data_IF_422162983644
#
_entry.id   IF_422162983644
#
_cell.length_a   1.000
_cell.length_b   1.000
_cell.length_c   1.000
_cell.angle_alpha   90.00
_cell.angle_beta   90.00
_cell.angle_gamma   90.00
#
_symmetry.space_group_name_H-M   'P 1'
#
loop_
_entity.id
_entity.type
_entity.pdbx_description
1 polymer ?
#
# COMPACT_ATOMS: atom_id res chain seq x y z
N UNK A 1 12.41 21.85 15.00
CA UNK A 1 11.02 21.95 13.89
C UNK A 1 10.90 20.26 14.07
N UNK A 2 9.97 19.89 14.76
CA UNK A 2 8.84 18.92 14.35
C UNK A 2 7.79 19.37 13.36
N UNK A 3 8.44 18.66 11.86
CA UNK A 3 7.40 18.47 10.91
C UNK A 3 6.72 17.51 11.52
N UNK A 4 5.06 18.42 11.88
CA UNK A 4 3.87 17.48 11.61
C UNK A 4 3.86 16.74 10.69
N UNK A 5 3.91 15.30 10.71
CA UNK A 5 3.73 14.78 9.55
C UNK A 5 2.14 14.66 9.56
N UNK A 6 1.63 14.97 8.51
CA UNK A 6 -0.20 14.83 8.47
C UNK A 6 -0.38 13.99 6.95
N UNK A 7 -1.16 13.15 7.92
CA UNK A 7 -1.95 12.24 6.26
C UNK A 7 -2.30 13.51 5.05
N UNK A 8 -3.13 14.39 5.74
CA UNK A 8 -3.72 15.55 4.68
C UNK A 8 -2.44 16.00 3.49
N UNK A 9 -1.23 16.35 3.95
CA UNK A 9 -0.01 16.56 3.19
C UNK A 9 0.50 15.64 2.67
N UNK A 10 0.83 14.85 3.10
CA UNK A 10 1.14 13.57 2.45
C UNK A 10 0.06 13.39 0.68
N UNK A 11 -1.45 13.35 1.45
CA UNK A 11 -2.66 13.05 0.39
C UNK A 11 -2.56 13.72 -0.92
N UNK A 12 -2.21 15.40 -0.63
CA UNK A 12 -2.29 16.45 -1.15
C UNK A 12 -1.12 16.66 -2.37
N UNK A 13 0.12 15.72 -1.70
CA UNK A 13 1.42 15.77 -2.47
C UNK A 13 1.10 14.81 -3.17
N UNK A 14 0.83 13.41 -2.97
CA UNK A 14 0.48 12.25 -4.02
C UNK A 14 -0.43 12.29 -5.19
N UNK A 15 -1.54 13.10 -4.99
CA UNK A 15 -2.99 13.98 -5.66
C UNK A 15 -2.29 14.86 -6.78
N UNK A 16 -1.12 15.61 -6.58
CA UNK A 16 -0.43 16.63 -7.19
C UNK A 16 0.05 15.55 -8.15
N UNK A 17 0.95 14.58 -8.03
CA UNK A 17 1.71 13.19 -8.28
C UNK A 17 1.15 12.83 -9.84
N UNK A 18 -0.14 12.51 -9.63
CA UNK A 18 -1.21 11.71 -10.28
C UNK A 18 -1.40 10.36 -9.53
N UNK A 19 -0.46 10.14 -8.10
CA UNK A 19 -1.07 8.47 -7.62
C UNK A 19 -2.19 8.02 -7.84
N UNK A 20 -3.42 8.99 -7.13
CA UNK A 20 -4.31 8.78 -6.95
C UNK A 20 -5.50 8.62 -8.55
N UNK A 21 -4.67 8.86 -9.79
CA UNK A 21 -5.57 8.45 -11.20
C UNK A 21 -6.88 7.62 -11.15
N UNK A 22 -6.66 6.39 -10.46
CA UNK A 22 -8.07 5.45 -10.55
C UNK A 22 -8.91 5.71 -9.71
N UNK A 23 -9.05 6.93 -9.06
CA UNK A 23 -10.00 7.83 -8.21
C UNK A 23 -10.75 9.22 -8.33
N UNK A 24 -11.89 9.20 -8.25
CA UNK A 24 -12.64 10.67 -8.81
C UNK A 24 -11.38 11.69 -8.17
N UNK A 25 -11.26 13.11 -8.90
CA UNK A 25 -10.59 13.96 -8.98
C UNK A 25 -11.20 14.50 -7.53
N UNK A 26 -12.61 14.42 -7.37
CA UNK A 26 -13.32 14.83 -5.99
C UNK A 26 -13.47 13.73 -4.35
N UNK A 27 -12.09 13.15 -4.77
CA UNK A 27 -11.83 12.27 -3.75
C UNK A 27 -11.54 12.99 -2.47
N UNK A 28 -11.81 13.23 -1.00
CA UNK A 28 -11.76 13.91 -0.20
C UNK A 28 -10.33 12.72 0.63
N UNK A 29 -9.95 13.42 1.25
CA UNK A 29 -9.08 12.46 2.41
C UNK A 29 -9.95 11.75 3.84
N UNK A 30 -10.72 12.48 3.35
CA UNK A 30 -11.84 11.50 4.70
C UNK A 30 -12.58 10.80 4.50
N UNK A 31 -13.01 10.66 3.18
CA UNK A 31 -13.42 9.44 2.72
C UNK A 31 -12.68 8.23 2.25
N UNK A 32 -11.30 8.27 2.03
CA UNK A 32 -9.97 7.28 2.18
C UNK A 32 -9.96 6.59 3.10
N UNK A 33 -10.16 5.21 3.66
CA UNK A 33 -10.01 4.60 4.38
C UNK A 33 -8.35 4.08 4.16
N UNK A 34 -7.66 3.92 5.50
CA UNK A 34 -6.46 3.93 5.57
C UNK A 34 -5.53 2.99 4.75
N UNK A 35 -6.30 1.84 4.61
CA UNK A 35 -5.73 0.43 3.64
C UNK A 35 -6.49 1.28 2.54
N UNK A 36 -6.74 1.50 2.18
CA UNK A 36 -6.69 1.95 0.66
C UNK A 36 -5.47 3.16 0.15
N UNK A 37 -5.52 3.57 0.87
CA UNK A 37 -4.49 5.00 1.08
C UNK A 37 -3.10 4.38 1.07
N UNK A 38 -2.54 3.20 2.29
CA UNK A 38 -1.53 2.69 1.94
C UNK A 38 -1.03 1.45 0.45
N UNK A 39 -2.06 0.97 0.78
CA UNK A 39 -2.33 0.03 -0.58
C UNK A 39 -1.80 1.20 -2.18
N UNK A 40 -2.70 2.14 -2.43
CA UNK A 40 -1.78 3.07 -3.23
C UNK A 40 -1.11 3.77 -3.39
N UNK A 41 -0.32 3.96 -2.22
CA UNK A 41 0.78 4.59 -1.41
C UNK A 41 2.39 3.62 -2.20
N UNK A 42 1.83 2.03 -1.43
CA UNK A 42 2.81 1.26 -2.13
C UNK A 42 2.97 1.08 -3.05
N UNK A 43 1.57 0.98 -4.12
CA UNK A 43 1.58 0.11 -5.22
C UNK A 43 2.40 1.68 -6.09
N UNK A 44 2.19 2.90 -6.20
CA UNK A 44 2.75 3.75 -7.09
C UNK A 44 3.30 5.03 -6.53
N UNK A 45 3.32 5.16 -5.03
CA UNK A 45 4.72 5.98 -5.04
C UNK A 45 5.87 6.22 -4.87
N UNK A 46 6.66 7.14 -4.98
CA UNK A 46 8.24 6.40 -4.65
C UNK A 46 8.47 6.38 -3.37
N UNK A 47 9.70 6.41 -2.93
CA UNK A 47 11.18 6.10 -2.15
C UNK A 47 10.41 6.73 -0.76
N UNK A 48 10.53 7.63 -1.59
CA UNK A 48 10.60 9.04 -0.31
C UNK A 48 9.16 9.06 0.05
N UNK A 49 7.93 8.93 -0.63
CA UNK A 49 6.80 8.81 -0.48
C UNK A 49 6.22 7.58 0.62
N UNK A 50 6.69 6.39 0.31
CA UNK A 50 6.77 4.89 1.03
C UNK A 50 7.48 5.61 2.81
N UNK A 51 8.71 6.27 2.53
CA UNK A 51 9.17 7.02 4.16
C UNK A 51 8.86 7.45 4.90
N UNK A 52 7.54 8.60 4.02
CA UNK A 52 6.41 9.28 4.72
C UNK A 52 5.30 8.96 5.15
N UNK A 53 4.89 7.38 4.68
CA UNK A 53 4.00 6.63 5.02
C UNK A 53 4.48 6.26 6.51
N UNK A 54 5.72 5.58 6.32
CA UNK A 54 6.23 4.58 7.66
C UNK A 54 6.30 5.56 8.68
N UNK A 55 6.17 7.11 8.81
CA UNK A 55 5.88 7.75 9.60
C UNK A 55 4.47 8.49 9.99
N UNK A 56 3.52 8.19 9.30
CA UNK A 56 2.41 8.51 9.84
C UNK A 56 1.82 6.95 10.05
N UNK A 57 1.72 6.02 9.67
CA UNK A 57 1.18 4.47 9.96
C UNK A 57 2.55 4.03 10.94
N UNK A 58 2.17 2.85 12.39
CA UNK A 58 3.04 1.89 12.62
C UNK A 58 2.91 1.25 11.51
N UNK A 59 4.32 0.57 11.26
CA UNK A 59 5.32 -0.67 10.32
C UNK A 59 3.92 -1.73 10.65
N UNK A 60 3.44 -2.36 11.65
CA UNK A 60 2.56 -3.46 11.76
C UNK A 60 1.58 -3.12 10.98
N UNK A 61 0.44 -1.82 11.35
CA UNK A 61 -0.73 -1.31 10.42
C UNK A 61 -0.60 -1.69 8.30
N UNK A 62 1.10 -0.68 8.51
CA UNK A 62 1.46 -1.00 6.84
C UNK A 62 1.82 -2.28 6.23
N UNK A 63 1.97 -3.14 6.95
CA UNK A 63 2.85 -4.57 6.97
C UNK A 63 1.39 -5.31 6.75
N UNK A 64 0.33 -5.27 7.67
CA UNK A 64 -0.94 -5.95 7.13
C UNK A 64 -1.98 -5.41 6.30
N UNK A 65 -1.67 -4.68 5.97
CA UNK A 65 -2.37 -3.65 4.33
C UNK A 65 -1.71 -4.54 3.38
N UNK A 66 -0.49 -4.15 3.62
CA UNK A 66 0.09 -5.10 2.07
C UNK A 66 0.05 -6.60 2.24
N UNK A 67 -0.01 -6.92 3.04
CA UNK A 67 -0.07 -8.39 3.33
C UNK A 67 -1.81 -8.99 2.86
N UNK A 68 -2.66 -7.90 3.12
CA UNK A 68 -3.84 -8.58 2.83
C UNK A 68 -3.86 -7.87 1.67
N UNK A 69 -3.72 -7.09 0.47
CA UNK A 69 -3.76 -6.16 -0.61
C UNK A 69 -2.79 -6.88 -1.66
N UNK A 70 -1.63 -6.08 -1.51
CA UNK A 70 -0.48 -6.41 -2.56
C UNK A 70 0.18 -7.87 -2.75
N UNK A 71 0.42 -8.45 -1.14
CA UNK A 71 1.33 -9.70 -1.28
C UNK A 71 0.52 -10.39 -2.45
N UNK A 72 -0.53 -11.00 -2.19
CA UNK A 72 -1.20 -11.77 -3.39
C UNK A 72 -0.90 -11.57 -4.84
N UNK A 73 -0.78 -10.11 -5.38
CA UNK A 73 -0.75 -9.54 -6.60
C UNK A 73 0.45 -9.92 -7.21
N UNK A 74 0.43 -10.97 -8.08
CA UNK A 74 1.86 -11.58 -8.71
C UNK A 74 2.46 -10.64 -9.33
N UNK A 75 1.72 -9.76 -10.30
CA UNK A 75 2.34 -8.47 -11.31
C UNK A 75 3.68 -7.22 -10.26
N UNK A 76 3.07 -7.69 -8.91
CA UNK A 76 3.73 -6.51 -7.57
C UNK A 76 4.72 -7.14 -7.40
N UNK A 77 5.18 -8.45 -7.36
CA UNK A 77 6.55 -9.77 -7.16
C UNK A 77 7.71 -8.84 -6.69
N UNK A 78 7.97 -8.48 -7.75
CA UNK A 78 9.22 -7.38 -7.19
C UNK A 78 8.97 -6.02 -6.91
N UNK A 79 7.67 -6.02 -6.61
CA UNK A 79 7.62 -4.17 -5.52
C UNK A 79 7.63 -5.13 -4.01
N UNK A 80 6.96 -6.10 -4.37
CA UNK A 80 6.90 -7.03 -2.55
C UNK A 80 7.90 -7.49 -2.25
N UNK A 81 8.82 -7.69 -2.67
CA UNK A 81 10.54 -8.32 -2.53
C UNK A 81 11.08 -6.91 -1.85
N UNK A 82 11.56 -6.15 -2.70
CA UNK A 82 11.49 -4.37 -1.97
C UNK A 82 11.14 -4.22 -0.94
N UNK A 83 9.47 -4.21 -0.77
CA UNK A 83 9.00 -3.51 0.46
C UNK A 83 8.93 -4.19 1.23
N UNK A 84 9.31 -6.09 1.23
CA UNK A 84 9.77 -7.26 2.06
C UNK A 84 10.90 -6.86 3.18
N UNK A 85 12.02 -6.43 2.06
CA UNK A 85 13.44 -6.52 2.30
C UNK A 85 13.78 -5.07 2.90
N UNK A 86 13.51 -4.19 1.95
CA UNK A 86 13.76 -2.61 2.84
C UNK A 86 13.05 -2.03 3.65
N UNK A 87 11.60 -2.05 3.61
CA UNK A 87 10.88 -1.12 4.38
C UNK A 87 10.21 -2.83 5.42
N UNK A 88 10.60 -3.92 5.55
CA UNK A 88 9.94 -4.39 6.28
C UNK A 88 10.78 -5.48 7.64
N UNK A 89 12.27 -5.49 6.55
CA UNK A 89 13.09 -6.64 7.30
C UNK A 89 13.08 -7.89 7.14
N UNK A 90 11.97 -8.38 6.68
CA UNK A 90 11.77 -9.71 6.07
C UNK A 90 12.66 -9.98 5.33
N UNK A 91 13.42 -11.29 5.57
CA UNK A 91 14.48 -12.25 4.43
C UNK A 91 13.39 -12.94 3.55
N UNK A 92 13.19 -12.43 2.25
CA UNK A 92 12.23 -13.00 1.28
C UNK A 92 12.71 -12.57 0.16
N UNK A 93 12.28 -13.35 -0.63
CA UNK A 93 12.74 -13.55 -1.95
C UNK A 93 11.31 -14.13 -2.96
N UNK A 94 11.52 -13.78 -4.20
CA UNK A 94 10.01 -13.72 -5.07
C UNK A 94 9.69 -15.40 -5.22
N UNK A 95 10.43 -16.00 -4.67
CA UNK A 95 9.08 -17.16 -4.69
C UNK A 95 8.25 -17.49 -3.26
N UNK A 96 8.30 -16.96 -2.39
CA UNK A 96 7.72 -16.40 -1.21
C UNK A 96 6.32 -15.67 -1.74
N UNK A 97 6.44 -15.02 -2.44
CA UNK A 97 5.00 -14.63 -3.02
C UNK A 97 4.33 -15.23 -4.00
N UNK A 98 4.85 -16.33 -4.63
CA UNK A 98 4.37 -17.19 -5.45
C UNK A 98 3.09 -17.53 -5.68
N UNK A 99 3.37 -17.94 -4.17
CA UNK A 99 2.33 -19.19 -3.41
C UNK A 99 1.29 -18.52 -2.54
N UNK A 100 1.35 -17.38 -2.56
CA UNK A 100 0.36 -16.50 -1.51
C UNK A 100 -0.94 -16.58 -2.19
N UNK A 101 -2.20 -17.37 -1.83
CA UNK A 101 -3.55 -17.43 -2.37
C UNK A 101 -3.95 -15.81 -1.98
N UNK A 102 -4.72 -15.28 -3.25
CA UNK A 102 -5.60 -14.31 -3.37
C UNK A 102 -6.80 -14.11 -2.74
N UNK A 103 -6.78 -13.48 -1.50
CA UNK A 103 -7.86 -13.24 -0.48
C UNK A 103 -9.22 -12.49 -0.74
N UNK A 104 -8.83 -11.58 -2.11
CA UNK A 104 -10.18 -11.15 -2.92
C UNK A 104 -11.02 -11.52 -3.82
N UNK A 105 -9.84 -12.66 -4.35
CA UNK A 105 -10.42 -13.70 -5.36
C UNK A 105 -11.53 -14.59 -4.84
N UNK A 106 -10.81 -15.13 -3.83
CA UNK A 106 -11.49 -15.77 -2.70
C UNK A 106 -12.50 -15.50 -2.30
N UNK A 107 -13.12 -14.62 -2.09
CA UNK A 107 -14.15 -13.77 -1.30
C UNK A 107 -15.42 -13.52 -2.59
N UNK A 108 -14.46 -13.12 -3.65
CA UNK A 108 -15.24 -12.86 -4.81
C UNK A 108 -15.98 -14.46 -5.01
N UNK A 109 -15.76 -15.60 -5.62
CA UNK A 109 -15.61 -16.80 -5.20
C UNK A 109 -16.48 -17.07 -4.96
N UNK A 110 -16.57 -17.04 -3.24
CA UNK A 110 -17.63 -17.47 -1.97
C UNK A 110 -19.21 -16.64 -2.47
N UNK A 111 -19.25 -15.25 -2.85
CA UNK A 111 -20.10 -14.81 -3.42
C UNK A 111 -20.84 -15.05 -4.69
N UNK A 112 -20.32 -15.69 -5.16
CA UNK A 112 -20.41 -16.00 -6.55
C UNK A 112 -20.98 -17.43 -6.51
N UNK A 113 -20.84 -17.95 -5.77
CA UNK A 113 -21.68 -19.30 -5.07
C UNK A 113 -22.89 -19.34 -4.39
#
# INVERSE_FOLDING_TARGET
>A
MRQLYSKEKLFHKLQKKGIFWQYSKTLKITDLPDKLFCETVLKYGDFSDIQQLFKLFSKDAIEQYWRQTLVSDKRFTRLNVMLGRVFFHLDVNGSYFLNQENSRYEKLKRLAS
#
